data_IF_689867299592
#
_entry.id   IF_689867299592
#
_cell.length_a   1.000
_cell.length_b   1.000
_cell.length_c   1.000
_cell.angle_alpha   90.00
_cell.angle_beta   90.00
_cell.angle_gamma   90.00
#
_symmetry.space_group_name_H-M   'P 1'
#
loop_
_entity.id
_entity.type
_entity.pdbx_description
1 polymer ?
#
# COMPACT_ATOMS: atom_id res chain seq x y z
N UNK A 1 -21.21 -2.86 26.63
CA UNK A 1 -21.33 -2.88 24.73
C UNK A 1 -22.40 -1.38 24.36
N UNK A 2 -21.21 -0.85 23.62
CA UNK A 2 -21.96 0.17 22.75
C UNK A 2 -23.09 0.13 22.30
N UNK A 3 -24.71 0.88 22.44
CA UNK A 3 -25.50 0.78 21.34
C UNK A 3 -25.68 2.14 20.42
N UNK A 4 -25.30 1.41 19.14
CA UNK A 4 -24.98 2.33 18.32
C UNK A 4 -26.32 2.49 17.59
N UNK A 5 -26.72 3.96 17.51
CA UNK A 5 -28.25 4.28 16.90
C UNK A 5 -27.80 4.63 15.40
N UNK A 6 -27.80 3.51 14.54
CA UNK A 6 -27.44 3.56 12.86
C UNK A 6 -28.33 4.70 12.25
N UNK A 7 -29.34 5.25 12.82
CA UNK A 7 -30.27 6.41 12.32
C UNK A 7 -29.60 7.76 12.60
N UNK A 8 -29.11 8.07 13.69
CA UNK A 8 -27.92 9.27 14.11
C UNK A 8 -26.91 9.28 13.66
N UNK A 9 -25.93 8.34 12.82
CA UNK A 9 -25.13 8.11 11.95
C UNK A 9 -25.39 9.38 10.35
N UNK A 10 -24.76 9.94 10.62
CA UNK A 10 -24.66 11.52 9.57
C UNK A 10 -23.29 11.12 8.64
N UNK A 11 -22.28 10.49 8.67
CA UNK A 11 -20.95 10.70 8.01
C UNK A 11 -20.15 9.18 8.43
N UNK A 12 -19.87 8.82 7.36
CA UNK A 12 -18.94 7.44 7.55
C UNK A 12 -17.74 7.58 6.81
N UNK A 13 -16.88 7.38 7.21
CA UNK A 13 -15.36 7.59 6.54
C UNK A 13 -14.78 6.61 6.08
N UNK A 14 -14.50 6.13 5.05
CA UNK A 14 -14.17 4.37 4.13
C UNK A 14 -12.30 5.14 4.25
N UNK A 15 -11.78 3.95 5.16
CA UNK A 15 -10.31 3.82 4.60
C UNK A 15 -10.07 2.94 2.97
N UNK A 16 -9.22 3.60 1.98
CA UNK A 16 -9.04 2.81 1.02
C UNK A 16 -8.69 1.23 0.91
N UNK A 17 -7.57 0.80 1.78
CA UNK A 17 -6.95 0.10 1.41
C UNK A 17 -7.51 -0.83 2.46
N UNK A 18 -7.74 -2.54 1.85
CA UNK A 18 -8.31 -3.44 2.68
C UNK A 18 -10.15 -3.32 3.25
N UNK A 19 -10.49 -1.74 2.81
CA UNK A 19 -12.13 -1.58 2.40
C UNK A 19 -12.68 -1.56 1.47
N UNK A 20 -11.86 -0.58 0.30
CA UNK A 20 -12.55 -0.53 -0.52
C UNK A 20 -11.64 -1.22 -2.07
N UNK A 21 -10.37 -1.02 -1.68
CA UNK A 21 -9.29 -2.02 -2.77
C UNK A 21 -8.64 -2.98 -1.78
N UNK A 22 -8.89 -4.44 -2.43
CA UNK A 22 -7.77 -5.66 -2.02
C UNK A 22 -6.50 -5.22 -1.99
N UNK A 23 -5.62 -5.73 -1.09
CA UNK A 23 -4.28 -5.44 -0.61
C UNK A 23 -3.13 -6.77 -0.38
N UNK A 24 -2.51 -7.22 -0.89
CA UNK A 24 -1.55 -7.99 -0.97
C UNK A 24 -0.32 -7.51 -0.68
N UNK A 25 0.61 -7.56 0.72
CA UNK A 25 1.95 -7.59 0.83
C UNK A 25 2.68 -8.35 -0.17
N UNK A 26 2.27 -9.57 0.06
CA UNK A 26 3.06 -11.32 -0.62
C UNK A 26 3.56 -10.15 -2.08
N UNK A 27 2.48 -9.72 -2.95
CA UNK A 27 2.09 -9.27 -4.19
C UNK A 27 3.94 -8.40 -4.18
N UNK A 28 3.37 -7.42 -3.30
CA UNK A 28 4.95 -6.30 -3.28
C UNK A 28 6.28 -7.56 -3.32
N UNK A 29 6.34 -7.95 -2.21
CA UNK A 29 7.85 -8.92 -1.97
C UNK A 29 7.76 -9.54 -3.21
N UNK A 30 7.06 -10.49 -4.05
CA UNK A 30 6.72 -11.29 -5.12
C UNK A 30 7.29 -10.56 -6.10
N UNK A 31 7.05 -9.27 -6.74
CA UNK A 31 7.23 -8.33 -7.37
C UNK A 31 8.51 -7.68 -7.23
N UNK A 32 9.11 -7.33 -6.14
CA UNK A 32 10.54 -7.09 -6.02
C UNK A 32 11.47 -7.95 -6.32
N UNK A 33 11.06 -9.73 -5.79
CA UNK A 33 11.94 -11.07 -6.15
C UNK A 33 12.04 -10.79 -7.78
N UNK A 34 11.03 -10.47 -8.32
CA UNK A 34 11.37 -10.69 -9.95
C UNK A 34 11.49 -9.76 -10.10
N UNK A 35 12.02 -8.28 -9.47
CA UNK A 35 13.04 -7.20 -10.49
C UNK A 35 14.45 -7.45 -9.71
N UNK A 36 14.90 -8.29 -9.14
CA UNK A 36 15.99 -8.65 -8.68
C UNK A 36 16.31 -7.94 -7.49
N UNK A 37 15.61 -8.12 -6.76
CA UNK A 37 15.65 -8.42 -5.11
C UNK A 37 15.20 -9.45 -4.34
N UNK A 38 15.53 -10.40 -4.21
CA UNK A 38 15.73 -11.78 -3.72
C UNK A 38 14.96 -11.89 -1.93
N UNK A 39 15.22 -11.27 -1.43
CA UNK A 39 15.59 -11.01 -0.19
C UNK A 39 14.15 -10.21 0.40
N UNK A 40 13.48 -9.50 -0.22
CA UNK A 40 13.04 -8.27 0.10
C UNK A 40 11.90 -7.96 0.99
N UNK A 41 11.58 -9.24 1.26
CA UNK A 41 10.93 -9.76 2.53
C UNK A 41 11.78 -8.48 4.03
N UNK A 42 13.10 -9.13 3.60
CA UNK A 42 14.11 -8.25 5.06
C UNK A 42 13.49 -7.00 5.12
N UNK A 43 13.53 -6.17 3.90
CA UNK A 43 12.76 -4.61 4.15
C UNK A 43 11.42 -4.24 4.41
N UNK A 44 10.73 -4.96 4.19
CA UNK A 44 9.40 -4.74 3.78
C UNK A 44 8.73 -6.06 4.35
N UNK A 45 8.20 -6.13 5.33
CA UNK A 45 7.15 -6.94 6.20
C UNK A 45 5.54 -6.19 7.01
N UNK A 46 4.69 -7.13 6.46
CA UNK A 46 3.07 -6.50 7.43
C UNK A 46 3.55 -6.43 9.09
N UNK A 47 4.31 -7.05 9.53
CA UNK A 47 4.75 -6.89 11.22
C UNK A 47 5.67 -5.18 11.05
N UNK A 48 6.43 -5.32 10.15
CA UNK A 48 7.56 -4.26 10.20
C UNK A 48 7.88 -3.61 9.18
N UNK A 49 6.86 -2.71 9.02
CA UNK A 49 7.53 -1.30 7.79
C UNK A 49 8.66 -0.66 8.34
N UNK A 50 9.62 -0.46 7.38
CA UNK A 50 10.60 0.13 7.95
C UNK A 50 10.21 1.46 8.46
N UNK A 51 11.02 2.35 8.95
CA UNK A 51 11.26 4.00 8.93
C UNK A 51 10.72 4.57 7.66
N UNK A 52 11.53 3.99 6.72
CA UNK A 52 11.42 4.56 4.91
C UNK A 52 10.59 4.96 4.39
N UNK A 53 9.19 3.29 4.88
CA UNK A 53 8.33 3.21 4.02
C UNK A 53 6.95 4.20 4.57
N UNK A 54 6.91 4.48 5.97
CA UNK A 54 6.63 4.96 7.09
C UNK A 54 6.61 7.03 6.55
N UNK A 55 7.42 7.40 6.44
CA UNK A 55 7.62 8.91 6.11
C UNK A 55 7.60 8.85 4.72
N UNK A 56 7.37 7.36 3.88
CA UNK A 56 7.23 8.23 2.78
C UNK A 56 5.43 8.25 2.45
N UNK A 57 4.30 7.00 2.99
CA UNK A 57 3.18 6.90 3.30
C UNK A 57 2.48 8.16 4.02
N UNK A 58 2.92 8.99 5.19
CA UNK A 58 3.05 10.02 6.12
C UNK A 58 3.77 10.93 4.43
N UNK A 59 4.33 11.29 3.54
CA UNK A 59 4.10 12.36 2.99
C UNK A 59 5.52 13.08 3.33
N UNK A 60 6.39 12.50 4.58
CA UNK A 60 7.54 13.10 4.97
C UNK A 60 8.61 13.55 3.80
N UNK A 61 8.34 12.37 2.61
CA UNK A 61 9.73 11.98 1.76
C UNK A 61 8.88 11.69 0.60
N UNK A 62 9.42 12.55 -0.62
CA UNK A 62 8.80 12.25 -2.19
C UNK A 62 8.97 11.10 -2.94
N UNK A 63 8.34 10.73 -3.81
CA UNK A 63 8.68 9.34 -4.18
C UNK A 63 10.33 9.25 -5.03
N UNK A 64 10.65 10.25 -5.59
CA UNK A 64 12.41 10.16 -5.67
C UNK A 64 13.09 9.59 -4.53
N UNK A 65 13.20 10.34 -3.72
CA UNK A 65 13.47 10.66 -1.65
C UNK A 65 13.41 8.97 -1.72
N UNK A 66 12.39 8.38 -1.66
CA UNK A 66 11.82 7.03 -1.16
C UNK A 66 12.30 6.09 -2.11
N UNK A 67 12.77 6.21 -3.44
CA UNK A 67 13.16 5.43 -4.24
C UNK A 67 15.36 5.68 -4.12
N UNK A 68 15.44 6.79 -3.97
CA UNK A 68 16.95 7.02 -3.83
C UNK A 68 17.55 6.28 -2.35
N UNK A 69 16.54 6.59 -1.14
CA UNK A 69 16.86 5.68 -0.13
C UNK A 69 16.72 4.40 -0.41
N UNK A 70 15.73 3.87 -0.83
CA UNK A 70 15.72 2.17 -0.71
C UNK A 70 17.13 1.80 -1.53
N UNK A 71 17.28 2.48 -2.72
CA UNK A 71 18.61 2.14 -3.71
C UNK A 71 19.57 1.83 -2.62
N UNK A 72 19.86 2.02 -1.79
CA UNK A 72 20.70 1.78 -0.81
C UNK A 72 20.54 1.02 0.40
N UNK A 73 19.61 0.74 0.40
CA UNK A 73 19.79 -1.10 1.10
C UNK A 73 19.17 -2.08 0.10
N UNK A 74 19.09 -2.29 -0.96
CA UNK A 74 18.44 -3.26 -1.78
C UNK A 74 19.88 -3.38 -2.88
N UNK A 75 19.92 -4.59 -3.29
CA UNK A 75 20.96 -4.54 -4.25
C UNK A 75 20.57 -3.71 -5.90
N UNK A 76 21.74 -3.15 -5.85
CA UNK A 76 21.68 -2.52 -7.39
C UNK A 76 21.34 -3.21 -8.06
N UNK A 77 20.12 -2.72 -9.25
CA UNK A 77 20.07 -2.62 -10.52
C UNK A 77 18.24 -2.46 -11.19
N UNK A 78 17.46 -1.97 -9.99
CA UNK A 78 16.10 -1.98 -10.40
C UNK A 78 15.83 -0.68 -11.26
N UNK A 79 15.13 -0.51 -12.12
CA UNK A 79 14.53 0.90 -12.32
C UNK A 79 13.65 1.31 -11.59
N UNK A 80 13.45 3.16 -11.41
CA UNK A 80 12.45 3.96 -11.11
C UNK A 80 11.14 3.17 -11.21
N UNK A 81 10.67 2.88 -12.61
CA UNK A 81 9.40 2.30 -12.94
C UNK A 81 9.19 0.69 -12.50
N UNK A 82 10.26 -0.05 -12.32
CA UNK A 82 10.49 -1.04 -11.91
C UNK A 82 10.00 -1.25 -10.07
N UNK A 83 10.57 -0.12 -9.45
CA UNK A 83 10.43 -0.10 -8.19
C UNK A 83 8.85 0.42 -8.48
N UNK A 84 8.45 1.46 -8.67
CA UNK A 84 6.53 1.62 -9.20
C UNK A 84 5.91 0.78 -8.96
N UNK A 85 5.83 -0.12 -9.91
CA UNK A 85 5.14 -1.03 -10.59
C UNK A 85 5.53 -2.55 -9.59
N UNK A 86 6.45 -2.86 -8.68
CA UNK A 86 6.13 -3.57 -7.58
C UNK A 86 5.90 -2.73 -6.35
N UNK A 87 6.11 -1.42 -6.13
CA UNK A 87 5.36 -0.73 -4.72
C UNK A 87 3.71 -0.96 -5.12
N UNK A 88 3.16 -0.15 -6.11
CA UNK A 88 1.78 -0.05 -6.40
C UNK A 88 1.21 -1.61 -6.79
N UNK A 89 2.10 -2.94 -6.77
CA UNK A 89 1.27 -4.18 -7.00
C UNK A 89 0.97 -4.46 -5.39
N UNK A 90 0.86 -3.86 -4.33
CA UNK A 90 0.39 -3.85 -3.21
C UNK A 90 -1.09 -3.66 -3.10
N UNK A 91 -1.43 -2.85 -4.29
CA UNK A 91 -3.35 -3.01 -4.59
C UNK A 91 -3.66 -3.98 -5.55
N UNK A 92 -4.37 -4.39 -5.36
CA UNK A 92 -5.06 -5.61 -6.02
C UNK A 92 -6.50 -5.09 -6.76
N UNK A 93 -7.10 -6.07 -7.20
CA UNK A 93 -8.30 -5.78 -7.20
C UNK A 93 -9.05 -4.43 -6.61
N UNK A 94 -10.47 -3.28 -7.13
CA UNK A 94 -11.07 -2.26 -6.61
C UNK A 94 -12.02 -3.23 -6.89
N UNK A 95 -13.11 -4.36 -6.15
CA UNK A 95 -14.06 -4.64 -6.84
C UNK A 95 -15.03 -3.29 -7.19
N UNK A 96 -16.09 -3.75 -8.72
CA UNK A 96 -17.09 -3.30 -8.45
C UNK A 96 -18.14 -2.55 -7.80
N UNK A 97 -18.35 -4.00 -6.70
CA UNK A 97 -19.44 -3.37 -5.91
C UNK A 97 -19.39 -3.01 -4.78
N UNK A 98 -17.71 -2.63 -4.52
CA UNK A 98 -17.57 -1.98 -3.50
C UNK A 98 -17.84 -0.11 -4.11
N UNK A 99 -17.30 -0.41 -5.32
CA UNK A 99 -17.55 1.03 -6.12
C UNK A 99 -19.27 1.47 -6.42
N UNK A 100 -19.72 0.42 -6.10
CA UNK A 100 -21.44 0.78 -6.44
C UNK A 100 -21.89 1.30 -4.99
N UNK A 101 -21.37 0.57 -3.98
CA UNK A 101 -22.10 0.69 -2.72
C UNK A 101 -21.65 2.21 -2.23
N UNK A 102 -20.69 2.68 -2.80
CA UNK A 102 -19.90 4.14 -2.49
C UNK A 102 -21.00 5.26 -3.58
N UNK A 103 -21.40 4.73 -4.62
CA UNK A 103 -22.05 5.54 -5.55
C UNK A 103 -23.47 6.08 -4.54
N UNK A 104 -23.99 4.85 -4.08
CA UNK A 104 -25.54 5.03 -3.55
C UNK A 104 -24.89 5.97 -2.10
N UNK A 105 -24.39 5.76 -1.51
CA UNK A 105 -23.86 7.21 -0.44
C UNK A 105 -23.70 8.16 -0.70
N UNK A 106 -24.68 9.18 -0.31
CA UNK A 106 -24.49 10.37 -0.85
C UNK A 106 -24.28 11.77 0.47
#
# INVERSE_FOLDING_TARGET
MYHIDKNKIKNIIFDWGGVITNLSFDATISAFKKYGVPDFEKYYCKEYQSDLFQRHEAGEINPTEFRDELRKIIPDKITDEDMDAAWFAILLDTPKDNLNLLSLIK
#
